data_IF_844341953553
#
_entry.id   IF_844341953553
#
_cell.length_a   1.000
_cell.length_b   1.000
_cell.length_c   1.000
_cell.angle_alpha   90.00
_cell.angle_beta   90.00
_cell.angle_gamma   90.00
#
_symmetry.space_group_name_H-M   'P 1'
#
loop_
_entity.id
_entity.type
_entity.pdbx_description
1 polymer ?
#
# COMPACT_ATOMS: atom_id res chain seq x y z
N UNK A 1 13.68 12.01 4.37
CA UNK A 1 14.05 11.18 3.00
C UNK A 1 13.57 11.31 1.96
N UNK A 2 12.35 12.20 1.82
CA UNK A 2 12.01 12.55 0.40
C UNK A 2 11.46 13.80 0.46
N UNK A 3 11.69 14.69 -1.17
CA UNK A 3 10.99 16.08 -0.74
C UNK A 3 9.41 15.65 -0.81
N UNK A 4 8.63 16.59 -0.29
CA UNK A 4 6.98 16.33 0.42
C UNK A 4 6.54 17.80 -0.05
N UNK A 5 5.68 17.84 -1.27
CA UNK A 5 5.06 18.86 -1.80
C UNK A 5 3.60 19.09 -2.05
N UNK A 6 2.67 20.23 -1.09
CA UNK A 6 1.43 19.76 -1.05
C UNK A 6 0.80 21.14 -2.22
N UNK A 7 0.47 20.61 -3.09
CA UNK A 7 -0.31 22.21 -4.18
C UNK A 7 -1.89 21.89 -3.96
N UNK A 8 -2.59 23.02 -3.97
CA UNK A 8 -3.81 23.19 -4.25
C UNK A 8 -4.71 23.37 -5.41
N UNK A 9 -5.43 22.25 -5.88
CA UNK A 9 -6.17 22.33 -7.08
C UNK A 9 -7.98 22.58 -6.89
N UNK A 10 -8.62 23.34 -7.73
CA UNK A 10 -9.61 23.67 -7.64
C UNK A 10 -10.50 22.15 -8.04
N UNK A 11 -10.04 21.64 -8.89
CA UNK A 11 -10.95 20.13 -9.37
C UNK A 11 -10.47 18.78 -8.02
N UNK A 12 -9.33 19.30 -7.64
CA UNK A 12 -8.74 17.98 -6.51
C UNK A 12 -8.39 17.84 -5.45
N UNK A 13 -8.83 19.52 -5.20
CA UNK A 13 -8.23 19.99 -3.73
C UNK A 13 -7.35 19.99 -3.27
N UNK A 14 -6.32 19.44 -2.42
CA UNK A 14 -5.04 19.49 -2.32
C UNK A 14 -4.73 17.97 -2.60
N UNK A 15 -3.16 18.05 -3.37
CA UNK A 15 -2.68 17.34 -4.02
C UNK A 15 -1.35 17.13 -3.41
N UNK A 16 -1.01 15.71 -2.95
CA UNK A 16 0.49 15.47 -2.42
C UNK A 16 0.99 14.76 -3.54
N UNK A 17 2.58 15.10 -3.26
CA UNK A 17 3.66 14.99 -4.33
C UNK A 17 4.19 14.71 -3.20
N UNK A 18 5.46 13.46 -3.82
CA UNK A 18 6.52 13.00 -3.28
C UNK A 18 7.44 12.84 -4.11
N UNK A 19 8.96 13.43 -4.30
CA UNK A 19 9.74 13.22 -4.89
C UNK A 19 9.04 13.52 -6.61
N UNK A 20 8.68 15.06 -6.61
CA UNK A 20 7.81 15.32 -8.19
C UNK A 20 7.13 14.11 -8.63
N UNK A 21 6.43 13.13 -7.75
CA UNK A 21 5.41 12.11 -8.35
C UNK A 21 4.35 12.48 -7.15
N UNK A 22 3.07 12.12 -8.70
CA UNK A 22 1.50 12.45 -7.33
C UNK A 22 1.70 10.80 -7.00
N UNK A 23 0.98 11.10 -5.62
CA UNK A 23 0.67 10.26 -4.50
C UNK A 23 -1.09 9.89 -4.12
N UNK A 24 -1.14 11.71 -3.87
CA UNK A 24 -2.54 11.43 -3.59
C UNK A 24 -3.45 13.13 -3.91
N UNK A 25 -4.55 12.16 -3.82
CA UNK A 25 -5.46 14.11 -3.94
C UNK A 25 -6.54 14.14 -2.97
N UNK A 26 -7.33 14.89 -2.69
CA UNK A 26 -8.04 15.29 -1.65
C UNK A 26 -9.51 14.50 -2.21
N UNK A 27 -9.95 14.62 -3.45
CA UNK A 27 -10.97 14.45 -4.51
C UNK A 27 -10.56 13.36 -5.84
N UNK A 28 -11.39 13.33 -5.89
CA UNK A 28 -11.65 12.47 -7.46
C UNK A 28 -10.84 11.56 -7.64
N UNK A 29 -10.22 11.12 -6.72
CA UNK A 29 -9.50 9.80 -6.57
C UNK A 29 -9.32 8.59 -5.89
N UNK A 30 -10.78 8.12 -5.78
CA UNK A 30 -11.30 7.22 -5.09
C UNK A 30 -10.97 5.79 -5.67
N UNK A 31 -10.82 5.92 -6.90
CA UNK A 31 -10.83 4.35 -7.62
C UNK A 31 -9.39 3.47 -6.76
N UNK A 32 -8.54 3.90 -6.61
CA UNK A 32 -7.32 3.39 -5.59
C UNK A 32 -6.95 2.56 -4.36
N UNK A 33 -7.79 3.67 -3.12
CA UNK A 33 -8.67 2.97 -2.28
C UNK A 33 -9.71 1.81 -2.65
N UNK A 34 -10.80 2.04 -3.14
CA UNK A 34 -11.72 1.19 -3.82
C UNK A 34 -11.19 -0.04 -4.35
N UNK A 35 -10.69 0.25 -5.60
CA UNK A 35 -9.93 -1.20 -6.06
C UNK A 35 -9.40 -1.88 -5.26
N UNK A 36 -8.31 -1.71 -3.99
CA UNK A 36 -7.74 -2.10 -3.16
C UNK A 36 -8.72 -2.96 -2.26
N UNK A 37 -9.87 -2.16 -1.96
CA UNK A 37 -10.68 -3.17 -0.70
C UNK A 37 -11.39 -4.00 -1.87
N UNK A 38 -11.40 -3.89 -2.66
CA UNK A 38 -12.58 -5.06 -3.94
C UNK A 38 -11.83 -6.23 -3.76
N UNK A 39 -10.78 -6.18 -3.74
CA UNK A 39 -9.44 -7.24 -3.81
C UNK A 39 -9.57 -8.28 -2.80
N UNK A 40 -9.93 -7.63 -1.73
CA UNK A 40 -9.82 -8.31 -0.11
C UNK A 40 -11.26 -8.88 0.13
N UNK A 41 -11.63 -10.43 -0.04
CA UNK A 41 -12.62 -11.21 0.19
C UNK A 41 -13.61 -10.86 1.35
N UNK A 42 -12.40 -11.06 2.27
CA UNK A 42 -12.70 -11.79 3.76
C UNK A 42 -13.43 -10.05 4.39
N UNK A 43 -14.34 -10.67 5.29
CA UNK A 43 -14.83 -9.17 5.69
C UNK A 43 -14.15 -9.16 7.12
N UNK A 44 -13.15 -10.32 7.86
CA UNK A 44 -12.89 -9.85 8.49
C UNK A 44 -11.62 -10.48 8.83
N UNK A 45 -10.51 -9.50 9.40
CA UNK A 45 -9.12 -10.16 9.11
C UNK A 45 -8.68 -9.30 10.73
N UNK A 46 -7.72 -10.60 11.16
CA UNK A 46 -6.91 -10.70 12.45
C UNK A 46 -5.70 -9.58 12.97
N UNK A 47 -5.11 -9.60 11.76
CA UNK A 47 -3.53 -8.76 11.56
C UNK A 47 -3.53 -8.27 10.03
N UNK A 48 -3.88 -7.20 10.01
CA UNK A 48 -2.99 -6.32 8.73
C UNK A 48 -1.54 -5.93 8.63
N UNK A 49 -1.06 -5.90 7.87
CA UNK A 49 0.01 -4.99 7.28
C UNK A 49 0.19 -4.21 5.89
N UNK A 50 0.64 -2.36 6.48
CA UNK A 50 0.84 -1.73 5.13
C UNK A 50 2.22 -1.29 5.34
N UNK A 51 3.05 -1.67 4.59
CA UNK A 51 4.18 -0.61 3.93
C UNK A 51 3.95 0.18 3.49
N UNK A 52 4.44 1.43 3.78
CA UNK A 52 3.82 2.70 3.52
C UNK A 52 2.78 3.45 3.95
N UNK A 53 1.77 4.14 3.37
CA UNK A 53 0.40 4.77 3.26
C UNK A 53 0.51 4.90 4.83
N UNK A 54 1.69 6.39 4.77
CA UNK A 54 1.45 7.00 5.89
C UNK A 54 0.78 7.98 5.68
N UNK A 55 -0.20 8.51 4.57
CA UNK A 55 -1.71 9.15 4.33
C UNK A 55 -3.05 8.59 5.23
N UNK A 56 -2.58 7.22 5.36
CA UNK A 56 -3.94 6.80 6.35
C UNK A 56 -5.17 6.18 5.42
N UNK A 57 -4.54 7.22 4.01
CA UNK A 57 -6.26 6.13 3.00
C UNK A 57 -6.83 5.41 3.01
N UNK A 58 -5.98 4.04 3.02
CA UNK A 58 -6.00 2.57 2.69
C UNK A 58 -6.58 2.26 4.09
N UNK A 59 -5.74 2.55 5.23
CA UNK A 59 -5.96 2.02 6.55
C UNK A 59 -7.76 2.74 7.10
N UNK A 60 -8.06 4.32 6.75
CA UNK A 60 -9.08 4.34 7.02
C UNK A 60 -10.34 3.57 6.27
N UNK A 61 -10.46 3.45 4.71
CA UNK A 61 -11.16 2.86 3.96
C UNK A 61 -10.84 1.45 4.39
N UNK A 62 -9.91 0.66 4.77
CA UNK A 62 -10.03 -0.39 5.71
C UNK A 62 -10.75 -0.94 6.75
N UNK A 63 -11.06 0.07 7.47
CA UNK A 63 -11.75 0.29 8.89
C UNK A 63 -13.17 0.77 8.24
N UNK A 64 -13.83 1.09 7.22
CA UNK A 64 -15.03 1.49 6.83
C UNK A 64 -15.56 0.42 6.34
N UNK A 65 -14.23 -0.78 5.91
CA UNK A 65 -15.15 -1.81 5.21
C UNK A 65 -14.71 -3.02 5.55
N UNK A 66 -14.08 -3.11 6.80
CA UNK A 66 -13.35 -4.20 7.29
C UNK A 66 -13.72 -4.72 8.31
N UNK A 67 -13.64 -5.10 9.14
CA UNK A 67 -13.45 -5.71 10.85
C UNK A 67 -11.84 -6.11 10.79
N UNK A 68 -11.46 -5.45 11.48
CA UNK A 68 -9.43 -5.88 11.68
C UNK A 68 -9.65 -5.45 13.34
N UNK A 69 -8.84 -6.56 13.66
CA UNK A 69 -8.37 -6.80 14.85
C UNK A 69 -7.09 -5.95 15.29
N UNK A 70 -5.73 -5.95 14.14
CA UNK A 70 -4.60 -5.11 14.44
C UNK A 70 -4.30 -4.82 12.80
N UNK A 71 -4.02 -3.70 12.95
CA UNK A 71 -3.40 -3.19 11.48
C UNK A 71 -1.76 -2.59 12.32
N UNK A 72 -0.88 -3.16 11.70
CA UNK A 72 0.30 -2.21 11.54
C UNK A 72 0.82 -1.68 10.21
N UNK A 73 0.76 0.17 10.46
CA UNK A 73 1.67 0.85 9.61
C UNK A 73 2.84 0.85 9.62
N UNK A 74 3.82 0.79 8.23
CA UNK A 74 5.47 0.51 8.54
C UNK A 74 5.22 1.86 7.73
N UNK A 75 5.98 2.97 7.69
CA UNK A 75 6.30 4.33 7.05
C UNK A 75 7.59 4.70 7.50
N UNK A 76 8.39 4.59 6.39
CA UNK A 76 9.72 5.04 6.89
C UNK A 76 9.99 6.80 7.01
N UNK A 77 9.02 7.56 6.35
CA UNK A 77 9.10 9.29 6.85
C UNK A 77 7.76 9.34 7.44
N UNK A 78 8.24 10.36 8.53
CA UNK A 78 7.40 10.52 9.58
C UNK A 78 6.69 11.78 9.19
N UNK A 79 7.57 12.38 8.80
CA UNK A 79 6.93 13.89 7.78
C UNK A 79 5.93 13.64 6.34
N UNK A 80 5.90 12.50 6.21
CA UNK A 80 4.36 12.43 5.24
C UNK A 80 3.10 12.00 6.33
N UNK A 81 3.50 11.63 7.19
CA UNK A 81 2.23 11.35 8.19
C UNK A 81 1.85 11.98 8.82
N UNK A 82 3.01 13.52 8.93
CA UNK A 82 2.35 14.56 10.06
C UNK A 82 1.51 15.54 8.25
N UNK A 83 2.43 15.69 7.24
CA UNK A 83 1.68 16.41 6.11
C UNK A 83 0.51 16.17 5.78
N UNK A 84 0.14 14.72 5.81
CA UNK A 84 -1.09 14.26 5.82
C UNK A 84 -1.99 14.02 6.50
N UNK A 85 -2.07 14.10 7.51
CA UNK A 85 -2.55 14.65 8.92
C UNK A 85 -2.89 16.14 8.83
N UNK A 86 -2.27 16.96 8.50
CA UNK A 86 -2.67 18.35 8.43
C UNK A 86 -3.57 18.52 7.12
N UNK A 87 -3.29 18.00 6.19
CA UNK A 87 -3.30 18.21 4.24
C UNK A 87 -4.81 17.61 4.11
N UNK A 88 -5.20 16.59 4.57
CA UNK A 88 -5.75 15.19 4.43
C UNK A 88 -6.49 14.64 5.59
N UNK A 89 -7.08 15.64 6.29
CA UNK A 89 -7.66 15.25 7.84
C UNK A 89 -8.49 14.06 7.99
N UNK A 90 -9.56 13.89 6.73
CA UNK A 90 -10.10 12.91 6.39
C UNK A 90 -9.90 11.74 6.54
N UNK A 91 -8.53 11.17 5.76
CA UNK A 91 -7.95 10.27 6.27
C UNK A 91 -7.66 9.27 7.54
N UNK A 92 -7.64 10.39 8.32
CA UNK A 92 -7.46 10.15 9.74
C UNK A 92 -8.23 10.43 10.87
N UNK A 93 -9.51 10.74 10.27
CA UNK A 93 -10.51 10.50 10.87
C UNK A 93 -11.35 9.46 11.22
N UNK A 94 -10.24 8.45 12.02
CA UNK A 94 -10.90 6.93 12.79
C UNK A 94 -11.52 7.13 13.89
N UNK A 95 -12.63 6.47 13.87
CA UNK A 95 -12.69 5.91 15.48
C UNK A 95 -11.80 5.85 16.57
N UNK A 96 -12.05 6.16 17.86
CA UNK A 96 -11.13 6.25 18.96
C UNK A 96 -11.48 4.15 19.00
N UNK A 97 -12.10 3.41 19.25
CA UNK A 97 -11.72 2.19 18.99
C UNK A 97 -10.81 1.48 18.67
N UNK A 98 -11.05 2.35 16.67
CA UNK A 98 -9.85 2.09 15.55
C UNK A 98 -8.53 2.51 15.35
N UNK A 99 -8.53 3.55 16.00
CA UNK A 99 -7.59 4.29 16.69
C UNK A 99 -6.30 3.20 17.41
N UNK A 100 -7.33 2.59 18.46
CA UNK A 100 -6.64 1.73 19.32
C UNK A 100 -5.69 -0.01 18.67
N UNK A 101 -6.51 0.10 17.68
CA UNK A 101 -5.94 -1.36 16.55
C UNK A 101 -4.78 -0.65 15.69
N UNK A 102 -4.06 0.50 15.66
CA UNK A 102 -2.97 0.58 14.75
C UNK A 102 -2.19 0.82 15.34
N UNK A 103 -1.08 0.48 15.28
CA UNK A 103 0.22 0.41 15.64
C UNK A 103 1.13 0.88 14.19
N UNK A 104 1.32 1.97 14.68
CA UNK A 104 2.15 3.15 13.64
C UNK A 104 3.59 3.07 13.87
N UNK A 105 4.41 2.80 12.98
CA UNK A 105 5.94 2.03 13.47
C UNK A 105 6.50 3.32 12.18
N UNK A 106 7.78 4.26 12.66
CA UNK A 106 8.34 4.67 12.00
C UNK A 106 9.75 4.01 11.24
N UNK A 107 9.96 3.09 10.29
CA UNK A 107 11.54 2.26 10.15
C UNK A 107 10.82 1.95 8.89
N UNK A 108 12.22 1.58 8.30
CA UNK A 108 12.39 0.82 6.80
C UNK A 108 11.13 -0.23 6.99
N UNK A 109 10.59 -0.53 6.25
CA UNK A 109 9.79 -1.78 6.20
C UNK A 109 10.08 -2.89 5.39
N UNK A 110 11.27 -3.17 4.73
CA UNK A 110 11.68 -4.23 4.82
C UNK A 110 12.91 -5.21 5.85
N UNK A 111 13.31 -3.80 6.86
CA UNK A 111 13.96 -4.30 7.88
C UNK A 111 13.37 -4.42 8.91
N UNK A 112 12.13 -3.81 8.95
CA UNK A 112 11.17 -4.07 10.04
C UNK A 112 10.30 -5.71 9.92
N UNK A 113 9.69 -5.87 8.59
CA UNK A 113 9.22 -6.92 8.68
C UNK A 113 10.37 -8.18 8.28
N UNK A 114 11.79 -8.04 8.33
CA UNK A 114 12.24 -9.11 8.39
C UNK A 114 12.88 -9.55 9.67
N UNK A 115 12.72 -8.18 10.80
CA UNK A 115 12.72 -8.50 12.19
C UNK A 115 11.87 -9.10 12.87
N UNK A 116 10.73 -9.06 12.48
CA UNK A 116 9.27 -9.10 12.86
C UNK A 116 9.07 -10.81 13.38
N UNK A 117 8.26 -10.45 15.00
CA UNK A 117 8.12 -11.79 15.37
C UNK A 117 7.15 -12.09 15.94
N UNK A 118 6.29 -11.22 15.50
CA UNK A 118 4.80 -11.13 16.14
C UNK A 118 3.52 -12.13 15.21
N UNK A 119 2.55 -12.03 15.36
CA UNK A 119 1.49 -13.63 14.86
C UNK A 119 1.49 -13.17 12.91
N UNK A 120 1.58 -14.22 12.13
CA UNK A 120 1.05 -13.61 10.84
C UNK A 120 0.14 -12.98 10.19
N UNK A 121 0.71 -12.25 8.87
CA UNK A 121 -0.73 -11.47 8.76
C UNK A 121 -1.66 -12.34 7.76
N UNK A 122 -3.00 -11.64 7.65
CA UNK A 122 -3.88 -11.90 6.13
C UNK A 122 -3.50 -11.38 5.42
N UNK A 123 -3.43 -10.04 5.63
CA UNK A 123 -3.37 -9.32 4.53
C UNK A 123 -1.81 -8.14 4.88
N UNK A 124 -1.08 -8.23 3.27
CA UNK A 124 -0.12 -7.51 3.58
C UNK A 124 -0.34 -6.58 1.80
N UNK A 125 0.29 -5.27 2.49
CA UNK A 125 -0.02 -4.10 1.75
C UNK A 125 1.22 -3.43 1.39
N UNK A 126 1.48 -3.22 0.13
CA UNK A 126 2.38 -2.58 -0.24
C UNK A 126 2.34 -1.53 -0.82
N UNK A 127 2.53 -0.12 -0.35
CA UNK A 127 1.48 1.04 -0.79
C UNK A 127 2.59 1.96 -0.64
N UNK A 128 3.61 2.03 -1.51
CA UNK A 128 4.54 2.88 -1.58
C UNK A 128 5.27 3.32 -2.66
N UNK A 129 5.84 4.27 -2.94
CA UNK A 129 6.60 4.85 -4.06
C UNK A 129 7.32 4.14 -5.20
N UNK A 130 7.26 4.02 -6.31
CA UNK A 130 8.08 3.31 -7.31
C UNK A 130 9.19 3.01 -7.00
N UNK A 131 9.96 1.82 -7.80
CA UNK A 131 10.98 1.32 -7.40
C UNK A 131 12.26 1.99 -7.68
N UNK A 132 12.37 3.16 -8.47
CA UNK A 132 13.51 3.62 -8.59
C UNK A 132 14.08 5.02 -7.38
N UNK A 133 13.40 4.58 -6.07
CA UNK A 133 13.56 5.56 -5.10
C UNK A 133 14.17 4.73 -3.57
N UNK A 134 14.03 5.03 -2.98
CA UNK A 134 14.12 4.40 -1.38
C UNK A 134 13.00 3.02 -1.47
N UNK A 135 12.28 2.81 -1.96
CA UNK A 135 11.20 1.50 -2.37
C UNK A 135 12.54 0.72 -2.66
N UNK A 136 13.38 0.67 -3.76
CA UNK A 136 13.55 -0.66 -4.55
C UNK A 136 13.54 -2.10 -3.79
N UNK A 137 14.14 -1.37 -2.78
CA UNK A 137 14.40 -3.23 -1.72
C UNK A 137 12.56 -3.98 -1.41
N UNK A 138 12.06 -3.09 -1.65
CA UNK A 138 10.26 -3.74 -1.64
C UNK A 138 10.02 -4.58 -3.26
N UNK A 139 10.78 -4.92 -3.67
CA UNK A 139 10.35 -4.62 -5.11
C UNK A 139 11.36 -5.85 -5.80
N UNK A 140 12.13 -6.54 -4.52
CA UNK A 140 12.67 -7.68 -4.67
C UNK A 140 12.50 -8.77 -4.42
N UNK A 141 13.23 -9.74 -5.15
CA UNK A 141 12.60 -11.46 -4.91
C UNK A 141 12.74 -11.86 -3.00
N UNK A 142 13.94 -10.94 -2.19
CA UNK A 142 14.25 -11.18 -0.83
C UNK A 142 13.36 -10.69 -0.30
N UNK A 143 12.57 -9.96 -0.70
CA UNK A 143 11.57 -9.12 0.00
C UNK A 143 10.31 -10.20 0.23
N UNK A 144 10.16 -10.43 -1.26
CA UNK A 144 9.02 -11.47 -1.59
C UNK A 144 8.66 -12.41 -0.77
N UNK A 145 9.72 -13.34 -0.80
CA UNK A 145 10.33 -14.78 0.24
C UNK A 145 9.98 -14.06 1.95
N UNK A 146 10.47 -12.81 2.35
CA UNK A 146 10.11 -12.84 4.13
C UNK A 146 8.46 -12.13 3.90
N UNK A 147 7.64 -11.84 3.05
CA UNK A 147 6.64 -11.53 2.40
C UNK A 147 5.61 -13.24 2.94
N UNK A 148 5.83 -14.00 1.50
CA UNK A 148 6.05 -15.13 1.84
C UNK A 148 6.10 -15.85 3.23
N UNK A 149 6.88 -15.85 3.82
CA UNK A 149 6.94 -16.51 5.23
C UNK A 149 6.31 -16.10 6.33
N UNK A 150 5.93 -14.36 6.38
CA UNK A 150 4.95 -13.75 7.32
C UNK A 150 3.64 -13.51 7.06
N UNK A 151 3.16 -14.03 5.73
CA UNK A 151 1.72 -14.21 5.44
C UNK A 151 1.20 -15.86 6.07
N UNK A 152 -0.35 -15.84 6.58
CA UNK A 152 -0.98 -16.96 6.58
C UNK A 152 -1.24 -17.76 5.13
N UNK A 153 -1.56 -18.95 5.79
CA UNK A 153 -1.48 -19.86 4.91
C UNK A 153 -3.44 -18.75 4.22
N UNK A 154 -3.24 -19.17 2.42
CA UNK A 154 -4.44 -18.48 2.06
C UNK A 154 -4.41 -16.60 2.38
N UNK A 155 -3.95 -16.30 2.95
CA UNK A 155 -3.43 -14.80 3.18
C UNK A 155 -2.65 -13.70 2.07
N UNK A 156 -3.59 -12.57 1.90
CA UNK A 156 -3.32 -12.20 0.25
C UNK A 156 -2.02 -10.89 0.44
N UNK A 157 -1.30 -10.57 -0.56
CA UNK A 157 -0.13 -9.79 -0.73
C UNK A 157 -1.10 -8.85 -1.74
N UNK A 158 -0.71 -7.31 -1.59
CA UNK A 158 -0.77 -6.86 -2.50
C UNK A 158 -0.25 -5.56 -2.62
N UNK A 159 0.75 -5.33 -3.79
CA UNK A 159 1.42 -4.46 -4.32
C UNK A 159 0.88 -3.35 -5.28
N UNK A 160 1.18 -2.03 -5.23
CA UNK A 160 1.07 -1.13 -6.37
C UNK A 160 1.84 -1.44 -7.18
N UNK A 161 1.90 -1.60 -8.63
CA UNK A 161 2.22 -2.32 -9.68
C UNK A 161 2.90 -0.94 -10.98
N UNK A 162 2.17 0.03 -11.07
CA UNK A 162 2.86 1.13 -12.03
C UNK A 162 1.61 0.85 -12.94
N UNK A 163 1.72 1.79 -14.06
CA UNK A 163 0.82 1.48 -15.33
C UNK A 163 0.78 0.27 -16.26
N UNK A 164 0.18 -0.62 -16.18
CA UNK A 164 0.02 -1.79 -17.44
C UNK A 164 0.68 -1.48 -19.06
N UNK A 165 -0.13 0.16 -19.65
CA UNK A 165 0.55 0.85 -20.70
C UNK A 165 2.13 1.18 -20.35
N UNK A 166 2.69 1.16 -19.54
CA UNK A 166 3.80 2.29 -19.24
C UNK A 166 5.27 0.95 -18.96
N UNK A 167 4.94 0.32 -17.81
CA UNK A 167 5.40 -0.42 -16.74
C UNK A 167 5.31 -2.08 -17.23
N UNK A 168 4.32 -2.68 -17.72
CA UNK A 168 3.97 -3.99 -17.99
C UNK A 168 5.75 -4.99 -18.27
N UNK A 169 6.43 -4.30 -19.52
CA UNK A 169 7.71 -4.94 -19.43
C UNK A 169 8.90 -4.87 -18.58
N UNK A 170 8.70 -3.34 -17.67
CA UNK A 170 9.54 -3.13 -16.91
C UNK A 170 9.39 -3.48 -15.23
N UNK A 171 8.62 -3.60 -15.06
CA UNK A 171 8.23 -3.49 -13.23
C UNK A 171 7.51 -4.96 -13.21
N UNK A 172 6.14 -5.21 -13.99
CA UNK A 172 5.13 -6.22 -13.63
C UNK A 172 4.88 -7.23 -14.16
N UNK A 173 5.56 -7.56 -15.09
CA UNK A 173 6.15 -8.71 -15.51
C UNK A 173 7.44 -9.40 -14.77
N UNK A 174 8.56 -8.44 -14.36
CA UNK A 174 9.38 -9.08 -13.49
C UNK A 174 8.89 -9.05 -11.96
N UNK A 175 8.05 -8.19 -11.87
CA UNK A 175 7.01 -8.73 -10.64
C UNK A 175 6.23 -9.98 -10.46
N UNK A 176 5.75 -9.84 -11.02
CA UNK A 176 5.06 -11.42 -11.10
C UNK A 176 5.88 -12.85 -11.18
N UNK A 177 7.47 -12.81 -12.15
CA UNK A 177 8.00 -13.82 -12.46
C UNK A 177 8.97 -13.83 -11.11
N UNK A 178 9.02 -12.68 -10.37
CA UNK A 178 9.56 -13.16 -9.02
C UNK A 178 8.89 -13.69 -8.13
N UNK A 179 7.46 -13.48 -7.71
CA UNK A 179 6.80 -14.08 -6.88
C UNK A 179 6.66 -15.18 -7.03
N UNK A 180 6.04 -15.85 -8.47
CA UNK A 180 6.36 -17.57 -8.97
C UNK A 180 7.29 -17.98 -8.44
N UNK A 181 8.21 -17.53 -7.93
CA UNK A 181 9.59 -18.50 -7.48
C UNK A 181 9.20 -18.74 -5.98
N UNK A 182 8.23 -18.22 -5.42
CA UNK A 182 7.62 -18.46 -4.13
C UNK A 182 6.48 -19.35 -3.75
N UNK A 183 6.35 -20.12 -3.02
CA UNK A 183 4.39 -20.65 -2.75
C UNK A 183 3.72 -19.45 -2.79
N UNK A 184 2.97 -18.97 -3.86
CA UNK A 184 2.07 -18.00 -4.10
C UNK A 184 1.21 -18.13 -5.47
N UNK A 185 0.12 -18.40 -4.98
CA UNK A 185 -1.09 -18.78 -6.00
C UNK A 185 -1.96 -17.72 -6.34
N UNK A 186 -2.61 -17.92 -7.70
CA UNK A 186 -3.57 -16.32 -8.42
C UNK A 186 -2.62 -15.47 -8.44
N UNK A 187 -1.52 -15.18 -8.89
CA UNK A 187 -0.65 -14.08 -8.99
C UNK A 187 -1.61 -13.00 -10.32
N UNK A 188 -1.70 -12.48 -10.44
CA UNK A 188 -2.43 -11.30 -11.29
C UNK A 188 -2.09 -9.98 -11.21
N UNK A 189 -2.31 -9.15 -12.17
CA UNK A 189 -2.21 -7.92 -12.05
C UNK A 189 -3.92 -7.38 -12.23
N UNK A 190 -3.71 -6.07 -10.90
CA UNK A 190 -5.61 -5.61 -11.24
C UNK A 190 -5.56 -4.48 -11.73
N UNK A 191 -5.90 -3.89 -13.09
CA UNK A 191 -5.94 -2.51 -13.60
C UNK A 191 -7.07 -1.77 -13.39
N UNK A 192 -7.03 -0.47 -12.86
CA UNK A 192 -7.76 0.66 -12.58
C UNK A 192 -7.73 1.91 -12.85
N UNK A 193 -8.79 3.11 -13.44
CA UNK A 193 -8.72 3.96 -13.92
C UNK A 193 -7.73 4.68 -12.44
N UNK A 194 -7.09 5.61 -12.90
CA UNK A 194 -6.15 6.69 -12.19
C UNK A 194 -5.94 7.89 -13.16
N UNK A 195 -6.57 9.20 -13.20
CA UNK A 195 -6.35 9.95 -13.89
C UNK A 195 -5.43 11.03 -13.44
N UNK A 196 -4.88 10.85 -12.39
CA UNK A 196 -4.17 11.79 -12.13
C UNK A 196 -2.48 11.07 -12.33
N UNK A 197 -2.55 9.83 -12.46
CA UNK A 197 -1.56 8.98 -12.75
C UNK A 197 -0.49 8.93 -14.29
N UNK A 198 0.24 8.83 -14.90
CA UNK A 198 0.56 9.16 -15.99
C UNK A 198 -0.04 7.43 -17.01
N UNK A 199 -0.56 8.21 -17.86
CA UNK A 199 -1.38 7.14 -18.85
C UNK A 199 -2.83 7.00 -18.27
N UNK A 200 -3.00 7.36 -16.85
CA UNK A 200 -4.32 7.45 -16.72
C UNK A 200 -4.68 6.47 -16.06
N UNK A 201 -3.89 5.35 -16.03
CA UNK A 201 -4.70 3.80 -15.47
C UNK A 201 -3.38 3.79 -14.31
N UNK A 202 -3.57 2.86 -13.52
CA UNK A 202 -2.32 2.28 -12.88
C UNK A 202 -3.14 0.83 -11.96
N UNK A 203 -2.11 0.00 -11.54
CA UNK A 203 -2.51 -1.27 -11.03
C UNK A 203 -1.86 -1.91 -9.62
N UNK A 204 -2.53 -3.16 -9.19
CA UNK A 204 -2.06 -3.93 -8.32
C UNK A 204 -1.77 -5.18 -8.72
N UNK A 205 -0.68 -5.46 -8.21
CA UNK A 205 0.00 -6.78 -8.34
C UNK A 205 -0.63 -7.81 -7.54
N UNK A 206 -1.14 -8.89 -7.18
CA UNK A 206 -2.06 -9.45 -6.10
C UNK A 206 -1.88 -10.94 -6.15
N UNK A 207 -1.49 -11.35 -4.93
CA UNK A 207 -1.44 -13.05 -4.53
C UNK A 207 -2.13 -13.42 -3.52
N UNK A 208 -1.86 -14.64 -3.57
CA UNK A 208 -2.23 -15.72 -2.38
C UNK A 208 -1.25 -16.35 -2.08
N UNK A 209 -1.11 -16.54 -0.61
CA UNK A 209 -0.01 -17.11 0.23
C UNK A 209 -1.04 -18.74 -0.38
N UNK A 210 0.39 -20.25 -0.52
CA UNK A 210 -0.46 -21.36 -0.99
C UNK A 210 -0.73 -22.25 0.49
#
# INVERSE_FOLDING_TARGET
>A
YQKIEIYSSKYYGNILLLQDCFMLTEKNSNQYKETCISIIRKKKLDNVLIIGGGDFEIAHHLFDNKIIKKLSIVEIDYDVVKSCKKYFPQNHNLKKNEKNKINLVIDDGYKWLKEYKGDLFDLVIIDCTDPNTSANVLYSSKFYNIVNERLKRKGVFIQQSGSPLLHEKSLIKPMRKKLERYSFSNIKTVEFPMPIYPSGSWSFTVCKKV
#
